data_IF_531742561588
#
_entry.id   IF_531742561588
#
_cell.length_a   1.000
_cell.length_b   1.000
_cell.length_c   1.000
_cell.angle_alpha   90.00
_cell.angle_beta   90.00
_cell.angle_gamma   90.00
#
_symmetry.space_group_name_H-M   'P 1'
#
loop_
_entity.id
_entity.type
_entity.pdbx_description
1 polymer ?
#
# COMPACT_ATOMS: atom_id res chain seq x y z
N UNK A 1 -2.24 4.91 -18.77
CA UNK A 1 -2.95 3.52 -17.48
C UNK A 1 -2.35 4.37 -16.31
N UNK A 2 -2.78 4.71 -15.25
CA UNK A 2 -2.68 5.21 -14.21
C UNK A 2 -1.92 4.21 -13.07
N UNK A 3 -0.94 4.41 -12.93
CA UNK A 3 -0.21 3.44 -11.98
C UNK A 3 -0.91 3.34 -10.78
N UNK A 4 -0.84 1.57 -10.19
CA UNK A 4 -1.32 1.52 -9.39
C UNK A 4 -1.04 1.76 -7.69
N UNK A 5 -1.61 2.01 -7.19
CA UNK A 5 -1.08 2.72 -5.46
C UNK A 5 -0.21 1.97 -5.09
N UNK A 6 -0.29 0.32 -4.94
CA UNK A 6 0.96 -0.28 -4.55
C UNK A 6 2.42 -0.13 -5.39
N UNK A 7 2.06 0.18 -6.44
CA UNK A 7 3.44 0.19 -7.51
C UNK A 7 3.93 1.82 -6.99
N UNK A 8 3.11 2.77 -7.10
CA UNK A 8 3.34 3.98 -6.44
C UNK A 8 4.29 4.12 -5.57
N UNK A 9 3.96 3.28 -4.24
CA UNK A 9 4.35 3.67 -3.05
C UNK A 9 5.52 2.80 -3.31
N UNK A 10 5.65 1.66 -3.53
CA UNK A 10 6.78 0.90 -3.90
C UNK A 10 7.84 1.71 -4.24
N UNK A 11 7.91 1.89 -5.49
CA UNK A 11 8.40 3.02 -5.95
C UNK A 11 9.04 4.44 -5.68
N UNK A 12 8.38 5.03 -4.65
CA UNK A 12 8.86 5.93 -4.09
C UNK A 12 9.43 5.38 -2.75
N UNK A 13 8.74 4.76 -2.03
CA UNK A 13 9.46 4.28 -1.08
C UNK A 13 10.87 3.52 -1.46
N UNK A 14 11.26 3.01 -2.29
CA UNK A 14 12.45 2.84 -2.48
C UNK A 14 13.60 3.86 -3.02
N UNK A 15 12.90 4.61 -4.10
CA UNK A 15 13.67 6.42 -4.18
C UNK A 15 14.45 6.32 -2.97
N UNK A 16 13.75 7.30 -1.57
CA UNK A 16 13.51 7.49 -0.24
C UNK A 16 15.04 6.79 -0.25
N UNK A 17 14.44 5.34 0.18
CA UNK A 17 15.48 4.10 0.73
C UNK A 17 16.78 4.41 0.34
N UNK A 18 17.12 4.22 -1.23
CA UNK A 18 18.65 4.78 -1.55
C UNK A 18 19.09 6.39 -0.95
N UNK A 19 18.03 7.49 -0.90
CA UNK A 19 18.59 8.38 -0.42
C UNK A 19 19.02 8.46 1.05
N UNK A 20 18.38 7.94 1.67
CA UNK A 20 18.48 7.76 3.01
C UNK A 20 19.94 6.96 3.43
N UNK A 21 19.82 5.51 2.61
CA UNK A 21 21.03 4.94 2.53
C UNK A 21 22.30 5.29 2.35
N UNK A 22 22.16 6.35 1.47
CA UNK A 22 23.34 7.68 1.09
C UNK A 22 23.44 8.24 1.63
N UNK A 23 22.52 8.20 2.95
CA UNK A 23 22.87 9.97 3.58
C UNK A 23 22.38 11.03 2.99
N UNK A 24 21.45 11.21 2.39
CA UNK A 24 21.05 11.98 1.97
C UNK A 24 19.50 12.47 2.43
N UNK A 25 18.77 13.60 2.66
CA UNK A 25 17.46 13.55 2.79
C UNK A 25 17.01 13.85 1.55
N UNK A 26 15.58 13.21 2.24
CA UNK A 26 14.68 12.55 1.04
C UNK A 26 14.32 13.77 0.13
N UNK A 27 14.54 13.35 -1.23
CA UNK A 27 13.72 14.69 -2.42
C UNK A 27 12.80 14.70 -2.78
N UNK A 28 11.82 14.17 -2.30
CA UNK A 28 9.94 13.55 -2.22
C UNK A 28 9.61 13.59 -1.00
N UNK A 29 8.17 14.29 -0.59
CA UNK A 29 8.00 14.33 0.60
C UNK A 29 8.21 15.56 1.42
N UNK A 30 7.04 15.61 2.75
CA UNK A 30 8.04 16.47 3.75
C UNK A 30 8.14 15.26 5.16
N UNK A 31 9.12 16.45 5.75
CA UNK A 31 9.56 15.49 6.73
C UNK A 31 10.79 16.01 7.37
N UNK A 32 10.75 15.95 9.23
CA UNK A 32 11.19 16.62 9.89
C UNK A 32 12.95 16.66 9.59
N UNK A 33 12.90 17.72 8.93
CA UNK A 33 15.04 17.99 9.70
C UNK A 33 15.80 17.41 10.79
N UNK A 34 14.68 17.80 11.81
CA UNK A 34 15.52 17.72 13.44
C UNK A 34 16.12 15.98 13.46
N UNK A 35 14.62 15.02 13.39
CA UNK A 35 14.70 13.73 13.62
C UNK A 35 15.09 13.16 12.08
N UNK A 36 15.28 13.78 10.97
CA UNK A 36 16.38 13.64 9.81
C UNK A 36 17.77 13.49 10.56
N UNK A 37 18.13 14.46 11.39
CA UNK A 37 19.36 14.39 11.81
C UNK A 37 19.92 13.62 12.54
N UNK A 38 19.01 13.32 13.45
CA UNK A 38 19.22 12.04 14.23
C UNK A 38 19.13 11.13 14.07
N UNK A 39 17.94 10.66 13.32
CA UNK A 39 18.22 9.39 12.85
C UNK A 39 19.24 9.35 11.58
N UNK A 40 19.88 10.24 10.78
CA UNK A 40 21.37 9.79 10.02
C UNK A 40 22.45 9.61 10.96
N UNK A 41 22.18 10.13 12.08
CA UNK A 41 23.44 9.76 12.93
C UNK A 41 23.63 8.39 13.99
N UNK A 42 21.94 7.54 13.54
CA UNK A 42 22.12 6.14 14.58
C UNK A 42 22.93 5.22 13.22
N UNK A 43 22.47 5.26 12.15
CA UNK A 43 23.39 4.51 11.09
C UNK A 43 22.28 3.98 9.71
N UNK A 44 21.87 3.13 9.39
CA UNK A 44 21.22 2.66 8.22
C UNK A 44 19.36 2.56 8.12
N UNK A 45 19.03 2.87 7.23
CA UNK A 45 17.88 3.10 7.64
C UNK A 45 17.27 1.40 7.30
N UNK A 46 16.31 1.09 7.99
CA UNK A 46 15.74 -0.19 7.47
C UNK A 46 14.39 0.46 6.56
N UNK A 47 13.56 -1.15 6.35
CA UNK A 47 11.99 -0.14 5.61
C UNK A 47 10.72 -0.22 6.96
N UNK A 48 10.59 0.77 7.21
CA UNK A 48 9.16 0.32 8.18
C UNK A 48 7.92 0.41 7.08
N UNK A 49 6.83 0.32 8.02
CA UNK A 49 5.77 0.47 7.65
C UNK A 49 4.65 1.58 6.59
N UNK A 50 3.85 1.40 6.37
CA UNK A 50 3.42 2.60 5.37
C UNK A 50 1.63 2.29 5.73
N UNK A 51 1.59 3.34 5.98
CA UNK A 51 0.17 4.36 7.04
C UNK A 51 -0.48 5.13 5.64
N UNK A 52 -1.97 4.34 5.81
CA UNK A 52 -2.67 5.47 4.18
C UNK A 52 -3.79 6.39 5.22
N UNK A 53 -3.63 7.57 4.52
CA UNK A 53 -4.61 8.43 4.65
C UNK A 53 -5.46 8.45 3.42
N UNK A 54 -6.68 9.26 2.97
CA UNK A 54 -7.34 9.55 2.20
C UNK A 54 -6.47 10.83 1.18
N UNK A 55 -5.60 11.69 1.90
CA UNK A 55 -5.11 12.69 1.43
C UNK A 55 -3.36 12.61 1.23
N UNK A 56 -2.90 11.71 2.25
CA UNK A 56 -0.94 11.75 2.80
C UNK A 56 -0.82 10.14 2.86
N UNK A 57 0.31 9.78 2.62
CA UNK A 57 0.79 8.44 2.69
C UNK A 57 2.03 8.92 3.37
N UNK A 58 2.34 8.29 4.70
CA UNK A 58 3.31 8.40 5.27
C UNK A 58 4.50 6.69 4.91
N UNK A 59 5.34 7.29 4.73
CA UNK A 59 5.86 5.78 4.20
C UNK A 59 7.14 6.33 5.73
N UNK A 60 7.66 4.93 6.59
CA UNK A 60 8.15 4.74 7.84
C UNK A 60 9.39 4.56 7.80
N UNK A 61 10.13 4.94 8.00
CA UNK A 61 12.04 4.24 7.97
C UNK A 61 12.49 4.22 9.32
N UNK A 62 13.09 3.13 9.85
CA UNK A 62 13.60 2.62 10.81
C UNK A 62 14.59 2.73 10.99
N UNK A 63 14.94 3.49 12.68
CA UNK A 63 16.51 3.16 12.45
C UNK A 63 17.25 2.60 13.60
N UNK A 64 17.63 1.83 13.73
CA UNK A 64 18.07 0.85 14.98
C UNK A 64 19.00 1.09 15.51
N UNK A 65 19.94 1.97 16.82
CA UNK A 65 21.34 1.71 17.48
C UNK A 65 21.48 1.05 18.79
N UNK A 66 22.29 -0.10 18.47
CA UNK A 66 22.04 -0.92 19.88
C UNK A 66 22.58 -0.43 21.22
N UNK A 67 22.72 0.50 20.62
CA UNK A 67 23.33 1.69 22.33
C UNK A 67 22.07 2.72 22.61
N UNK A 68 21.11 2.67 21.75
CA UNK A 68 20.17 3.38 21.64
C UNK A 68 18.77 3.68 21.25
N UNK A 69 17.55 4.10 22.13
CA UNK A 69 16.90 3.54 21.29
C UNK A 69 15.91 4.06 19.81
N UNK A 70 15.55 3.09 19.30
CA UNK A 70 15.16 3.03 17.85
C UNK A 70 14.42 4.34 17.40
N UNK A 71 14.91 4.96 16.43
CA UNK A 71 13.83 5.66 16.07
C UNK A 71 13.10 5.50 14.33
N UNK A 72 11.74 6.00 14.37
CA UNK A 72 11.09 5.91 13.27
C UNK A 72 11.00 7.23 12.77
N UNK A 73 11.49 7.10 11.30
CA UNK A 73 11.68 8.64 10.55
C UNK A 73 10.52 8.45 9.34
N UNK A 74 9.80 9.40 9.64
CA UNK A 74 8.32 9.02 8.67
C UNK A 74 8.44 10.27 7.56
N UNK A 75 8.47 9.78 6.34
CA UNK A 75 8.58 11.01 5.32
C UNK A 75 7.03 10.74 4.89
N UNK A 76 6.46 12.12 4.69
CA UNK A 76 4.81 12.06 4.12
C UNK A 76 4.68 12.76 2.69
N UNK A 77 3.90 11.80 1.94
CA UNK A 77 3.94 12.27 0.43
C UNK A 77 2.90 12.53 0.24
N UNK A 78 2.08 13.20 -0.64
CA UNK A 78 1.12 13.66 -1.50
C UNK A 78 0.66 12.84 -2.04
N UNK A 79 -0.53 12.13 -2.07
CA UNK A 79 -0.85 11.25 -3.23
C UNK A 79 -1.03 11.72 -4.54
N UNK A 80 -0.83 11.57 -6.13
CA UNK A 80 -1.54 12.11 -6.84
C UNK A 80 -2.94 12.18 -7.35
N UNK A 81 -3.44 11.48 -6.59
CA UNK A 81 -4.89 11.03 -6.13
C UNK A 81 -5.52 10.82 -4.64
N UNK A 82 -6.59 10.92 -4.72
CA UNK A 82 -7.36 10.33 -3.49
C UNK A 82 -6.81 8.74 -2.92
N UNK A 83 -6.66 8.25 -1.69
CA UNK A 83 -6.44 6.83 -1.49
C UNK A 83 -7.80 6.66 -0.57
N UNK A 84 -8.71 5.55 -1.21
CA UNK A 84 -9.93 4.49 -0.90
C UNK A 84 -9.26 3.39 -0.50
N UNK A 85 -10.16 2.94 1.21
CA UNK A 85 -10.22 1.49 1.59
C UNK A 85 -11.36 1.11 0.49
N UNK A 86 -10.54 -0.28 0.49
CA UNK A 86 -11.74 -1.45 -0.69
C UNK A 86 -11.65 -2.10 0.43
N UNK A 87 -12.87 -2.42 1.67
CA UNK A 87 -13.14 -3.51 2.40
C UNK A 87 -13.76 -4.97 1.39
N UNK A 88 -13.72 -5.66 2.25
CA UNK A 88 -14.04 -7.01 1.56
C UNK A 88 -15.37 -7.42 1.95
N UNK A 89 -16.04 -7.70 0.49
CA UNK A 89 -17.28 -8.11 0.39
C UNK A 89 -17.77 -9.14 1.61
N UNK A 90 -19.33 -8.95 2.53
CA UNK A 90 -19.46 -9.74 3.00
C UNK A 90 -19.55 -11.49 2.82
N UNK A 91 -19.98 -11.73 1.25
CA UNK A 91 -20.45 -12.87 0.64
C UNK A 91 -19.04 -13.32 0.54
N UNK A 92 -17.79 -12.44 0.52
CA UNK A 92 -16.45 -13.56 0.60
C UNK A 92 -15.74 -13.48 1.94
N UNK A 93 -16.44 -13.05 3.28
CA UNK A 93 -16.25 -13.32 4.65
C UNK A 93 -16.66 -14.64 4.65
N UNK A 94 -18.22 -14.60 4.46
CA UNK A 94 -19.05 -15.39 4.66
C UNK A 94 -18.53 -17.24 3.81
N UNK A 95 -17.47 -17.13 3.17
CA UNK A 95 -17.13 -17.98 2.17
C UNK A 95 -15.58 -18.44 2.76
N UNK A 96 -15.10 -17.56 3.65
CA UNK A 96 -13.72 -18.09 4.20
C UNK A 96 -13.74 -19.05 5.21
N UNK A 97 -13.59 -20.18 5.80
CA UNK A 97 -13.28 -20.91 7.13
C UNK A 97 -12.24 -20.64 7.89
N UNK A 98 -10.75 -20.09 7.41
CA UNK A 98 -9.64 -19.49 7.78
C UNK A 98 -9.03 -18.71 7.67
N UNK A 99 -8.73 -17.89 8.32
CA UNK A 99 -7.41 -16.85 7.86
C UNK A 99 -8.10 -15.63 8.08
N UNK A 100 -7.48 -14.15 8.35
CA UNK A 100 -7.30 -12.86 8.27
C UNK A 100 -7.84 -12.50 6.97
N UNK A 101 -9.01 -11.75 6.57
CA UNK A 101 -9.13 -11.42 5.56
C UNK A 101 -8.92 -9.98 5.56
N UNK A 102 -8.11 -9.28 5.25
CA UNK A 102 -8.10 -8.04 5.14
C UNK A 102 -8.70 -7.22 3.73
N UNK A 103 -9.45 -5.62 4.03
CA UNK A 103 -9.72 -5.16 2.54
C UNK A 103 -8.19 -4.45 2.75
N UNK A 104 -8.61 -3.91 1.00
CA UNK A 104 -7.12 -3.00 0.75
C UNK A 104 -6.66 -1.30 0.25
N UNK A 105 -6.17 -0.76 0.48
CA UNK A 105 -5.76 0.29 -0.03
C UNK A 105 -6.01 0.81 -1.66
N UNK A 106 -6.39 1.65 -2.22
CA UNK A 106 -6.69 1.48 -4.09
C UNK A 106 -6.26 3.31 -3.53
N UNK A 107 -5.99 3.63 -5.25
CA UNK A 107 -6.28 4.57 -5.65
C UNK A 107 -7.68 5.00 -6.13
N UNK A 108 -8.37 6.08 -6.15
CA UNK A 108 -9.94 5.77 -6.71
C UNK A 108 -9.82 5.99 -7.67
N UNK A 109 -9.45 6.21 -9.15
CA UNK A 109 -9.14 5.72 -10.26
C UNK A 109 -9.51 4.06 -10.67
N UNK A 110 -8.29 3.69 -9.60
CA UNK A 110 -8.23 2.15 -9.46
C UNK A 110 -9.29 1.29 -9.03
N UNK A 111 -10.00 1.84 -7.81
CA UNK A 111 -11.24 1.50 -7.12
C UNK A 111 -12.13 1.47 -8.11
N UNK A 112 -12.41 2.48 -8.77
CA UNK A 112 -13.65 2.82 -9.84
C UNK A 112 -13.24 1.93 -10.87
N UNK A 113 -12.55 1.23 -11.21
CA UNK A 113 -12.22 0.67 -12.54
C UNK A 113 -12.55 -0.64 -11.98
N UNK A 114 -11.99 -1.35 -11.31
CA UNK A 114 -12.73 -2.64 -9.79
C UNK A 114 -14.12 -2.41 -10.17
N UNK A 115 -14.44 -1.90 -9.51
CA UNK A 115 -16.34 -1.88 -9.36
C UNK A 115 -17.20 -2.20 -10.43
N UNK A 116 -16.37 -1.11 -11.54
CA UNK A 116 -17.18 -1.30 -13.17
C UNK A 116 -17.03 -2.32 -13.60
N UNK A 117 -15.91 -3.23 -13.30
CA UNK A 117 -15.36 -4.35 -14.32
C UNK A 117 -16.32 -6.06 -13.44
N UNK A 118 -16.04 -5.26 -11.92
CA UNK A 118 -17.20 -6.40 -11.02
C UNK A 118 -18.79 -6.36 -11.06
N UNK A 119 -19.00 -4.40 -11.86
CA UNK A 119 -20.42 -4.64 -11.96
C UNK A 119 -20.97 -5.33 -13.37
N UNK A 120 -20.08 -5.02 -14.30
CA UNK A 120 -20.37 -5.47 -15.65
C UNK A 120 -20.39 -6.92 -15.85
N UNK A 121 -19.96 -7.87 -14.98
CA UNK A 121 -19.85 -9.47 -14.63
C UNK A 121 -21.61 -9.75 -13.77
N UNK A 122 -22.20 -8.55 -13.87
CA UNK A 122 -23.35 -8.64 -13.20
C UNK A 122 -24.27 -9.10 -14.25
N UNK A 123 -24.03 -8.42 -15.72
CA UNK A 123 -24.82 -8.70 -16.59
C UNK A 123 -24.74 -9.83 -17.55
N UNK A 124 -26.20 -10.43 -17.83
CA UNK A 124 -26.30 -11.89 -18.00
C UNK A 124 -25.13 -12.10 -19.21
N UNK A 125 -24.71 -11.48 -19.91
CA UNK A 125 -24.10 -11.51 -21.24
C UNK A 125 -22.71 -11.90 -20.53
N UNK A 126 -21.92 -11.71 -19.91
CA UNK A 126 -21.13 -11.48 -18.95
C UNK A 126 -20.72 -12.95 -18.01
N UNK A 127 -22.09 -12.77 -17.40
CA UNK A 127 -21.87 -13.86 -16.46
C UNK A 127 -22.05 -15.14 -16.79
N UNK A 128 -23.23 -15.15 -18.07
CA UNK A 128 -22.89 -16.78 -18.54
C UNK A 128 -22.06 -17.28 -18.54
N UNK A 129 -20.34 -16.95 -18.76
CA UNK A 129 -19.50 -16.86 -19.57
C UNK A 129 -18.39 -17.82 -18.37
N UNK A 130 -19.26 -17.28 -17.24
CA UNK A 130 -18.12 -17.69 -15.63
C UNK A 130 -19.51 -19.03 -15.07
N UNK A 131 -20.16 -19.44 -16.08
CA UNK A 131 -20.94 -21.12 -16.13
C UNK A 131 -20.34 -21.97 -17.09
N UNK A 132 -19.87 -21.38 -17.90
CA UNK A 132 -19.86 -22.69 -18.81
C UNK A 132 -17.96 -22.62 -19.02
N UNK A 133 -17.59 -22.57 -17.78
CA UNK A 133 -16.28 -23.35 -17.02
C UNK A 133 -16.70 -24.09 -15.92
N UNK A 134 -15.97 -25.40 -16.19
CA UNK A 134 -16.35 -26.02 -14.24
C UNK A 134 -15.20 -25.17 -13.50
N UNK A 135 -15.75 -24.96 -12.48
CA UNK A 135 -14.89 -24.36 -11.52
C UNK A 135 -14.20 -25.33 -11.09
N UNK A 136 -12.97 -25.06 -10.85
CA UNK A 136 -11.41 -26.12 -10.27
C UNK A 136 -12.50 -26.30 -8.60
N UNK A 137 -12.68 -27.78 -8.70
CA UNK A 137 -12.67 -28.20 -7.51
C UNK A 137 -11.78 -28.29 -6.53
N UNK A 138 -11.51 -27.75 -5.02
CA UNK A 138 -11.02 -28.12 -4.41
C UNK A 138 -11.17 -29.42 -3.98
N UNK A 139 -10.10 -30.50 -4.62
CA UNK A 139 -10.01 -31.54 -3.97
C UNK A 139 -9.60 -32.21 -2.08
N UNK A 140 -10.68 -32.48 -2.05
CA UNK A 140 -10.59 -32.93 -0.23
C UNK A 140 -8.86 -33.40 -0.16
#
# INVERSE_FOLDING_TARGET
MSEPLAVFCARIKREIFAELSDRKPPSQGSFDEALWAEANEKGAPQMGSTVFHPHKIVIEFLYHDPLASAIVFPVTITPPERVVFMPVPDWVIQTIWQGEVAGSFRFESEAQKMLESFQNLLSIDENIRLFEKPLPTTRE
#
